data_IF_079071012321
#
_entry.id   IF_079071012321
#
_cell.length_a   1.000
_cell.length_b   1.000
_cell.length_c   1.000
_cell.angle_alpha   90.00
_cell.angle_beta   90.00
_cell.angle_gamma   90.00
#
_symmetry.space_group_name_H-M   'P 1'
#
loop_
_entity.id
_entity.type
_entity.pdbx_description
1 polymer ?
#
# COMPACT_ATOMS: atom_id res chain seq x y z
N UNK A 1 -8.58 -51.61 3.30
CA UNK A 1 -9.15 -50.66 4.59
C UNK A 1 -8.03 -49.86 5.28
N UNK A 2 -6.83 -50.39 4.99
CA UNK A 2 -5.87 -49.77 5.59
C UNK A 2 -5.56 -47.98 4.68
N UNK A 3 -5.54 -48.03 3.27
CA UNK A 3 -5.91 -47.30 2.53
C UNK A 3 -6.98 -46.12 3.06
N UNK A 4 -7.71 -46.18 3.19
CA UNK A 4 -8.94 -45.31 3.52
C UNK A 4 -8.29 -44.45 4.98
N UNK A 5 -7.86 -44.94 5.76
CA UNK A 5 -7.77 -44.68 7.28
C UNK A 5 -6.47 -43.88 7.44
N UNK A 6 -5.68 -43.86 6.44
CA UNK A 6 -4.41 -43.05 5.85
C UNK A 6 -5.11 -41.51 5.16
N UNK A 7 -6.13 -42.33 4.04
CA UNK A 7 -6.95 -40.67 3.38
C UNK A 7 -7.34 -39.95 3.83
N UNK A 8 -7.69 -40.28 5.67
CA UNK A 8 -8.67 -39.46 6.20
C UNK A 8 -7.68 -38.80 6.82
N UNK A 9 -6.56 -39.17 7.47
CA UNK A 9 -5.37 -38.33 7.78
C UNK A 9 -5.40 -37.18 7.01
N UNK A 10 -4.62 -37.73 5.78
CA UNK A 10 -4.50 -36.74 4.97
C UNK A 10 -5.42 -35.33 4.70
N UNK A 11 -6.45 -36.35 4.13
CA UNK A 11 -8.03 -35.07 4.56
C UNK A 11 -7.69 -34.07 5.72
N UNK A 12 -7.70 -34.76 6.50
CA UNK A 12 -7.71 -33.44 7.90
C UNK A 12 -6.80 -32.64 7.90
N UNK A 13 -4.99 -33.15 7.47
CA UNK A 13 -3.97 -32.27 7.36
C UNK A 13 -4.37 -30.98 6.41
N UNK A 14 -5.13 -31.57 5.21
CA UNK A 14 -5.05 -30.12 4.27
C UNK A 14 -6.28 -29.54 5.13
N UNK A 15 -7.09 -29.81 5.25
CA UNK A 15 -8.70 -28.96 6.00
C UNK A 15 -7.49 -27.98 6.87
N UNK A 16 -6.93 -28.47 7.58
CA UNK A 16 -6.04 -27.66 9.07
C UNK A 16 -5.06 -26.82 8.29
N UNK A 17 -4.40 -27.16 7.21
CA UNK A 17 -3.46 -26.51 6.54
C UNK A 17 -4.30 -24.96 5.50
N UNK A 18 -5.69 -25.30 5.05
CA UNK A 18 -6.14 -24.63 4.17
C UNK A 18 -6.97 -23.37 5.51
N UNK A 19 -7.17 -24.00 6.63
CA UNK A 19 -7.77 -23.10 7.74
C UNK A 19 -6.86 -22.07 8.00
N UNK A 20 -5.87 -22.90 7.85
CA UNK A 20 -4.64 -21.54 8.76
C UNK A 20 -4.00 -20.75 7.70
N UNK A 21 -4.02 -20.86 6.23
CA UNK A 21 -4.22 -19.76 4.89
C UNK A 21 -4.98 -19.15 5.41
N UNK A 22 -6.32 -19.73 5.51
CA UNK A 22 -7.17 -18.96 5.75
C UNK A 22 -6.98 -17.52 6.16
N UNK A 23 -6.84 -17.84 7.69
CA UNK A 23 -6.61 -17.04 8.81
C UNK A 23 -5.61 -15.86 8.41
N UNK A 24 -4.57 -16.56 7.93
CA UNK A 24 -3.32 -15.52 7.31
C UNK A 24 -3.49 -14.75 6.66
N UNK A 25 -4.69 -14.95 5.71
CA UNK A 25 -5.12 -14.05 4.79
C UNK A 25 -5.92 -13.21 4.84
N UNK A 26 -6.85 -13.36 5.88
CA UNK A 26 -7.94 -12.19 6.64
C UNK A 26 -7.33 -11.42 7.15
N UNK A 27 -6.34 -11.70 8.37
CA UNK A 27 -5.35 -11.16 9.29
C UNK A 27 -4.82 -9.86 8.71
N UNK A 28 -3.94 -10.58 7.54
CA UNK A 28 -3.55 -9.32 6.40
C UNK A 28 -4.48 -8.45 5.67
N UNK A 29 -5.48 -8.89 5.72
CA UNK A 29 -6.41 -7.53 4.84
C UNK A 29 -7.23 -6.80 5.91
N UNK A 30 -7.54 -7.54 7.44
CA UNK A 30 -8.03 -7.12 8.46
C UNK A 30 -7.09 -5.23 8.76
N UNK A 31 -5.55 -6.01 9.07
CA UNK A 31 -4.98 -4.97 9.21
C UNK A 31 -4.85 -3.22 8.82
N UNK A 32 -4.81 -3.57 7.30
CA UNK A 32 -5.02 -2.02 6.06
C UNK A 32 -6.60 -1.77 6.66
N UNK A 33 -7.53 -2.54 6.97
CA UNK A 33 -8.80 -2.12 7.58
C UNK A 33 -8.88 -1.53 8.77
N UNK A 34 -8.52 -2.15 10.01
CA UNK A 34 -7.91 -1.32 11.23
C UNK A 34 -7.49 -0.12 11.40
N UNK A 35 -6.04 -0.04 10.06
CA UNK A 35 -5.36 1.74 10.21
C UNK A 35 -6.44 2.23 10.10
N UNK A 36 -7.56 1.90 8.25
CA UNK A 36 -7.98 2.65 8.40
C UNK A 36 -9.54 3.51 8.88
N UNK A 37 -9.63 2.32 9.84
CA UNK A 37 -11.23 2.31 10.84
C UNK A 37 -10.57 2.98 11.97
N UNK A 38 -9.67 2.83 12.54
CA UNK A 38 -8.92 3.23 13.66
C UNK A 38 -7.81 4.04 13.89
N UNK A 39 -6.57 4.25 12.25
CA UNK A 39 -5.63 5.19 12.21
C UNK A 39 -6.35 6.71 13.01
N UNK A 40 -5.40 7.74 12.70
CA UNK A 40 -5.54 9.20 12.82
C UNK A 40 -5.21 9.50 11.43
N UNK A 41 -6.31 10.87 11.08
CA UNK A 41 -6.34 11.01 10.06
C UNK A 41 -5.54 12.33 9.61
N UNK A 42 -4.41 12.16 8.48
CA UNK A 42 -3.57 13.29 8.64
C UNK A 42 -3.70 13.23 6.97
N UNK A 43 -3.31 14.81 6.27
CA UNK A 43 -2.88 14.34 4.72
C UNK A 43 -1.48 14.37 4.42
N UNK A 44 -1.50 13.88 2.99
CA UNK A 44 -0.07 13.58 2.51
C UNK A 44 -0.15 14.35 1.22
N UNK A 45 1.63 14.54 0.80
CA UNK A 45 1.21 14.88 -1.00
C UNK A 45 2.02 13.64 -1.52
N UNK A 46 1.41 13.94 -2.75
CA UNK A 46 2.54 13.00 -3.39
C UNK A 46 3.29 13.50 -4.31
N UNK A 47 5.18 12.89 -3.73
CA UNK A 47 6.39 13.49 -4.57
C UNK A 47 6.17 13.21 -5.98
N UNK A 48 6.38 11.55 -5.98
CA UNK A 48 6.42 11.42 -7.05
C UNK A 48 6.12 9.90 -7.48
N UNK A 49 5.69 9.49 -8.38
CA UNK A 49 5.37 8.24 -8.66
C UNK A 49 6.09 7.20 -9.93
N UNK A 50 6.66 5.64 -9.68
CA UNK A 50 7.37 4.89 -10.16
C UNK A 50 6.89 3.72 -10.53
N UNK A 51 7.51 3.12 -12.12
CA UNK A 51 6.86 1.64 -11.81
C UNK A 51 8.31 0.89 -11.80
N UNK A 52 8.20 -0.59 -10.98
CA UNK A 52 8.95 -1.46 -11.36
C UNK A 52 8.89 -2.17 -12.62
N UNK A 53 9.76 -2.53 -12.93
CA UNK A 53 9.40 -3.71 -14.13
C UNK A 53 8.58 -4.78 -13.61
N UNK A 54 8.06 -5.83 -14.28
CA UNK A 54 7.94 -7.21 -14.07
C UNK A 54 9.25 -7.90 -13.93
N UNK A 55 9.71 -8.45 -13.33
CA UNK A 55 10.38 -9.89 -13.44
C UNK A 55 9.38 -11.19 -13.45
N UNK A 56 10.45 -12.25 -13.74
CA UNK A 56 10.15 -13.63 -14.08
C UNK A 56 8.86 -14.16 -13.17
N UNK A 57 8.88 -13.79 -11.81
CA UNK A 57 7.64 -14.10 -10.75
C UNK A 57 6.32 -13.23 -10.28
N UNK A 58 6.87 -12.48 -10.77
CA UNK A 58 6.29 -10.61 -10.49
C UNK A 58 5.59 -10.27 -11.37
N UNK A 59 4.38 -9.44 -11.37
CA UNK A 59 4.09 -8.67 -12.06
C UNK A 59 4.81 -7.20 -11.81
N UNK A 60 4.36 -6.69 -12.59
CA UNK A 60 5.11 -5.00 -12.69
C UNK A 60 4.56 -4.31 -11.28
N UNK A 61 5.77 -3.60 -10.35
CA UNK A 61 5.12 -3.23 -9.10
C UNK A 61 4.83 -1.25 -9.31
N UNK A 62 3.72 -0.73 -8.67
CA UNK A 62 3.37 0.59 -8.97
C UNK A 62 3.64 0.95 -7.30
N UNK A 63 4.65 2.27 -7.56
CA UNK A 63 4.87 2.76 -5.96
C UNK A 63 4.61 4.23 -6.22
N UNK A 64 4.41 5.21 -4.92
CA UNK A 64 4.51 6.63 -5.04
C UNK A 64 4.79 6.99 -3.54
N UNK A 65 5.84 7.74 -4.03
CA UNK A 65 6.63 8.73 -3.37
C UNK A 65 5.87 10.19 -2.63
N UNK A 66 5.52 9.86 -1.24
CA UNK A 66 4.86 10.98 -0.41
C UNK A 66 5.51 10.88 0.17
N UNK A 67 5.00 12.37 0.76
CA UNK A 67 5.76 13.07 2.13
C UNK A 67 4.53 13.75 2.54
N UNK A 68 4.63 13.96 4.05
CA UNK A 68 3.74 13.67 5.53
C UNK A 68 4.79 14.69 6.40
N UNK A 69 3.64 15.38 7.20
CA UNK A 69 4.25 16.05 8.39
C UNK A 69 4.06 15.16 9.27
N UNK A 70 4.55 14.83 10.61
CA UNK A 70 4.23 14.47 11.85
C UNK A 70 4.80 15.28 12.86
N UNK A 71 4.29 15.60 13.49
CA UNK A 71 4.52 16.60 14.69
C UNK A 71 5.25 18.20 14.09
N UNK A 72 6.28 18.08 14.35
CA UNK A 72 7.18 19.22 13.67
C UNK A 72 8.30 18.57 12.20
N UNK A 73 8.32 17.30 12.06
CA UNK A 73 8.96 16.48 11.53
C UNK A 73 8.34 16.47 10.26
N UNK A 74 9.47 16.64 9.13
CA UNK A 74 8.66 16.18 7.62
C UNK A 74 9.28 15.15 7.25
N UNK A 75 8.39 13.84 6.43
CA UNK A 75 8.82 12.84 6.73
C UNK A 75 8.36 12.30 5.42
N UNK A 76 9.25 11.45 4.51
CA UNK A 76 9.05 10.56 3.31
C UNK A 76 8.56 9.07 3.26
N UNK A 77 7.62 8.75 2.61
CA UNK A 77 7.47 7.18 2.46
C UNK A 77 7.54 7.12 0.63
N UNK A 78 7.86 5.87 0.71
CA UNK A 78 7.65 4.81 -0.68
C UNK A 78 6.47 3.78 -0.66
N UNK A 79 5.36 4.19 -1.11
CA UNK A 79 3.99 2.95 -0.75
C UNK A 79 3.89 3.05 -2.36
N UNK A 80 3.40 1.12 -1.96
CA UNK A 80 3.20 0.23 -3.02
C UNK A 80 1.57 0.93 -3.14
N UNK A 81 0.75 0.49 -4.52
CA UNK A 81 -0.46 1.10 -4.87
C UNK A 81 -0.66 -0.11 -5.63
N UNK A 82 -1.95 0.05 -5.90
CA UNK A 82 -2.86 -0.56 -6.90
C UNK A 82 -2.66 -0.13 -8.62
N UNK A 83 -2.08 -0.46 -9.72
CA UNK A 83 -2.21 0.04 -10.91
C UNK A 83 -3.17 0.85 -11.05
N UNK A 84 -4.36 0.71 -10.88
CA UNK A 84 -5.53 1.51 -10.89
C UNK A 84 -5.63 3.07 -10.45
N UNK A 85 -4.79 3.05 -8.85
CA UNK A 85 -4.66 4.11 -8.14
C UNK A 85 -3.60 5.01 -8.53
N UNK A 86 -2.09 3.82 -9.04
CA UNK A 86 -1.58 4.63 -9.84
C UNK A 86 -0.87 5.48 -10.96
N UNK A 87 -2.26 5.46 -11.97
CA UNK A 87 -2.44 5.74 -12.73
C UNK A 87 -3.08 6.86 -12.91
N UNK A 88 -3.60 7.45 -11.78
CA UNK A 88 -4.84 8.60 -11.57
C UNK A 88 -3.99 9.44 -10.63
N UNK A 89 -2.66 8.82 -9.69
CA UNK A 89 -2.57 9.46 -8.60
C UNK A 89 -1.86 10.66 -9.43
N UNK A 90 -1.72 12.02 -8.87
CA UNK A 90 -0.95 13.22 -9.69
C UNK A 90 0.10 13.91 -8.16
N UNK A 91 1.00 13.67 -9.38
CA UNK A 91 2.47 14.48 -8.36
C UNK A 91 2.52 15.75 -7.91
N UNK A 92 2.29 16.24 -6.89
CA UNK A 92 1.81 17.47 -5.89
C UNK A 92 0.47 17.91 -5.70
N UNK A 93 -0.33 16.21 -5.86
CA UNK A 93 -1.48 16.39 -5.07
C UNK A 93 -1.65 15.73 -3.61
N UNK A 94 -2.25 16.49 -3.23
CA UNK A 94 -2.98 16.09 -1.57
C UNK A 94 -3.83 15.67 -1.23
N UNK A 95 -3.44 13.88 -0.42
CA UNK A 95 -4.28 13.32 -0.30
C UNK A 95 -4.24 12.86 1.52
N UNK A 96 -6.06 11.89 1.82
CA UNK A 96 -6.05 11.46 2.80
C UNK A 96 -4.88 9.86 3.14
N UNK A 97 -4.61 10.78 4.41
CA UNK A 97 -3.55 9.22 5.06
C UNK A 97 -3.97 9.11 6.31
N UNK A 98 -4.25 8.02 6.63
CA UNK A 98 -4.49 7.32 8.03
C UNK A 98 -3.07 6.62 8.72
N UNK A 99 -3.00 6.80 9.47
CA UNK A 99 -1.88 6.05 10.34
C UNK A 99 -2.00 5.73 11.84
N UNK A 100 -1.04 5.00 12.65
CA UNK A 100 -1.41 3.94 13.76
C UNK A 100 -0.58 4.79 14.59
N UNK A 101 -1.01 5.73 15.79
CA UNK A 101 -0.42 6.87 16.63
C UNK A 101 0.77 6.86 17.46
N UNK A 102 0.56 5.10 17.99
CA UNK A 102 1.49 4.20 18.89
C UNK A 102 2.39 4.22 18.30
N UNK A 103 2.68 4.21 16.92
CA UNK A 103 4.27 3.42 16.15
C UNK A 103 4.89 4.46 15.34
N UNK A 104 6.20 4.31 15.03
CA UNK A 104 6.62 5.32 13.67
C UNK A 104 6.17 5.21 12.67
N UNK A 105 5.40 6.33 11.95
CA UNK A 105 5.15 6.09 10.61
C UNK A 105 5.75 5.35 9.72
N UNK A 106 4.99 3.93 8.95
CA UNK A 106 5.86 3.59 8.30
C UNK A 106 4.80 2.99 7.15
N UNK A 107 5.38 2.19 6.05
CA UNK A 107 4.35 2.38 4.68
C UNK A 107 3.52 0.81 5.24
N UNK A 108 3.94 0.07 6.33
CA UNK A 108 3.33 -1.08 6.42
C UNK A 108 1.80 -0.59 7.67
N UNK A 109 2.21 0.66 8.67
CA UNK A 109 1.03 1.16 9.80
C UNK A 109 0.67 2.40 9.35
N UNK A 110 0.51 2.65 8.04
CA UNK A 110 -0.40 3.84 7.67
C UNK A 110 -0.70 3.33 5.82
N UNK A 111 -2.22 4.20 6.06
CA UNK A 111 -3.16 3.65 4.46
C UNK A 111 -3.20 5.25 4.07
N UNK A 112 -2.77 5.51 2.18
CA UNK A 112 -3.33 6.50 1.86
C UNK A 112 -4.33 6.04 1.12
N UNK A 113 -5.51 7.24 0.65
CA UNK A 113 -7.06 7.07 -0.20
C UNK A 113 -6.01 7.70 -1.30
N UNK A 114 -6.04 7.25 -2.68
CA UNK A 114 -5.54 7.98 -3.84
C UNK A 114 -6.62 7.87 -4.47
N UNK A 115 -7.35 7.50 -4.28
CA UNK A 115 -8.99 7.67 -5.05
C UNK A 115 -9.79 8.63 -4.78
N UNK A 116 -9.14 10.06 -3.77
CA UNK A 116 -9.17 11.20 -3.16
C UNK A 116 -8.87 12.09 -3.12
N UNK A 117 -8.17 13.08 -4.11
CA UNK A 117 -8.42 14.01 -4.23
C UNK A 117 -8.18 14.98 -3.56
N UNK A 118 -7.59 15.71 -2.65
CA UNK A 118 -7.78 16.50 -1.38
C UNK A 118 -7.47 17.77 -2.33
N UNK A 119 -6.61 18.14 -2.73
CA UNK A 119 -6.01 19.49 -3.27
C UNK A 119 -5.00 19.38 -4.35
N UNK A 120 -4.20 20.45 -4.78
CA UNK A 120 -3.48 20.18 -5.78
C UNK A 120 -2.37 21.44 -5.27
N UNK A 121 -1.49 20.97 -5.45
CA UNK A 121 -0.29 22.09 -5.59
C UNK A 121 -0.12 22.05 -6.63
N UNK A 122 -0.55 23.54 -7.64
CA UNK A 122 -0.28 24.21 -8.75
C UNK A 122 1.34 23.68 -9.17
N UNK A 123 1.92 24.86 -8.13
CA UNK A 123 3.53 25.49 -8.39
C UNK A 123 3.92 23.59 -8.62
N UNK A 124 3.61 23.05 -7.57
CA UNK A 124 4.77 21.80 -7.75
C UNK A 124 4.81 21.19 -8.81
N UNK A 125 3.34 21.03 -9.32
CA UNK A 125 3.16 20.42 -10.53
C UNK A 125 3.81 20.93 -12.11
N UNK A 126 3.74 22.07 -12.46
CA UNK A 126 4.85 22.59 -12.80
C UNK A 126 5.94 22.41 -13.26
N UNK A 127 6.40 22.60 -12.11
CA UNK A 127 8.44 21.96 -11.69
C UNK A 127 8.67 20.89 -11.76
N UNK A 128 6.91 19.63 -11.71
CA UNK A 128 7.64 18.75 -11.89
C UNK A 128 7.36 18.48 -13.65
N UNK A 129 6.93 18.48 -14.47
CA UNK A 129 6.25 18.38 -15.55
C UNK A 129 7.60 18.56 -16.26
N UNK A 130 8.25 19.21 -15.97
CA UNK A 130 9.71 19.14 -17.17
C UNK A 130 10.55 18.27 -17.27
N UNK A 131 11.03 17.15 -16.23
CA UNK A 131 11.82 16.08 -16.52
C UNK A 131 11.98 15.10 -15.45
N UNK A 132 10.92 15.17 -14.25
CA UNK A 132 11.32 14.08 -13.03
C UNK A 132 10.85 12.51 -13.97
N UNK A 133 9.72 12.68 -14.68
CA UNK A 133 8.98 11.29 -14.92
C UNK A 133 9.61 10.42 -15.55
N UNK A 134 10.49 11.21 -16.87
CA UNK A 134 10.68 10.74 -17.82
C UNK A 134 12.58 9.48 -17.01
N UNK A 135 13.27 10.61 -16.01
CA UNK A 135 14.05 9.90 -15.80
C UNK A 135 14.05 8.42 -14.34
N UNK A 136 12.94 8.05 -14.45
CA UNK A 136 12.28 7.02 -13.66
C UNK A 136 11.85 6.24 -14.38
N UNK A 137 11.35 5.89 -15.45
CA UNK A 137 11.05 4.99 -16.10
C UNK A 137 12.11 4.09 -16.74
#
# INVERSE_FOLDING_TARGET
MEKSHNDRWAYWVLLIMFIALAIILIRRNKHADYVFENGQITTCQALHKYRLPANQNNGPTYKVIVTFVWGTVKDTLDIQTKQADWETVLPGGIYEMRYLSNERISAQNCVVIFDKLLDVDSEYMENYSSSAWESWE
#
